data_IF_853511356733
#
_entry.id   IF_853511356733
#
_cell.length_a   1.000
_cell.length_b   1.000
_cell.length_c   1.000
_cell.angle_alpha   90.00
_cell.angle_beta   90.00
_cell.angle_gamma   90.00
#
_symmetry.space_group_name_H-M   'P 1'
#
loop_
_entity.id
_entity.type
_entity.pdbx_description
1 polymer ?
#
# COMPACT_ATOMS: atom_id res chain seq x y z
N UNK A 1 -5.70 0.80 -11.76
CA UNK A 1 -6.99 2.10 -11.12
C UNK A 1 -7.56 1.36 -10.49
N UNK A 2 -8.23 1.95 -9.13
CA UNK A 2 -9.53 2.04 -8.21
C UNK A 2 -10.49 0.99 -8.67
N UNK A 3 -10.57 1.00 -9.63
CA UNK A 3 -11.54 -0.11 -10.28
C UNK A 3 -11.57 -1.80 -10.28
N UNK A 4 -9.93 -1.79 -10.34
CA UNK A 4 -9.53 -3.27 -9.92
C UNK A 4 -9.45 -3.98 -8.48
N UNK A 5 -9.56 -3.19 -7.72
CA UNK A 5 -9.46 -3.29 -6.22
C UNK A 5 -10.57 -4.34 -5.61
N UNK A 6 -10.31 -5.35 -4.86
CA UNK A 6 -11.23 -6.36 -4.43
C UNK A 6 -11.74 -7.58 -5.95
N UNK A 7 -10.37 -7.40 -6.87
CA UNK A 7 -10.78 -8.08 -8.25
C UNK A 7 -9.37 -8.42 -8.60
N UNK A 8 -9.16 -9.26 -9.74
CA UNK A 8 -8.55 -9.01 -11.03
C UNK A 8 -7.11 -9.31 -9.87
N UNK A 9 -7.18 -9.72 -8.55
CA UNK A 9 -5.86 -10.07 -7.73
C UNK A 9 -5.09 -8.71 -7.23
N UNK A 10 -6.01 -7.61 -7.04
CA UNK A 10 -5.62 -6.59 -6.67
C UNK A 10 -6.17 -6.40 -5.41
N UNK A 11 -5.26 -6.30 -4.00
CA UNK A 11 -5.50 -6.40 -2.63
C UNK A 11 -6.06 -4.95 -2.34
N UNK A 12 -7.37 -5.52 -1.15
CA UNK A 12 -8.05 -3.81 -0.72
C UNK A 12 -7.89 -3.62 0.94
N UNK A 13 -7.00 -4.39 1.19
CA UNK A 13 -6.81 -4.63 2.46
C UNK A 13 -5.09 -4.47 3.10
N UNK A 14 -4.64 -3.83 4.29
CA UNK A 14 -3.70 -3.44 4.81
C UNK A 14 -2.95 -5.46 5.21
N UNK A 15 -2.38 -5.88 4.58
CA UNK A 15 -2.04 -7.43 4.57
C UNK A 15 -0.68 -7.61 4.48
N UNK A 16 0.05 -8.83 5.35
CA UNK A 16 1.03 -9.60 4.26
C UNK A 16 0.55 -10.73 4.74
N UNK A 17 1.29 -11.80 3.60
CA UNK A 17 1.47 -13.31 4.21
C UNK A 17 2.85 -13.34 3.23
N UNK A 18 3.19 -14.55 3.64
CA UNK A 18 3.96 -15.44 2.52
C UNK A 18 3.62 -15.86 1.53
N UNK A 19 3.59 -15.96 0.21
CA UNK A 19 2.97 -16.40 -0.76
C UNK A 19 1.36 -16.32 -1.21
N UNK A 20 0.88 -15.33 -0.27
CA UNK A 20 -0.87 -15.55 -1.11
C UNK A 20 -0.73 -14.11 -1.33
N UNK A 21 -1.49 -14.34 -2.35
CA UNK A 21 -1.50 -13.29 -3.47
C UNK A 21 -2.83 -12.33 -3.89
N UNK A 22 -3.75 -12.56 -2.41
CA UNK A 22 -4.30 -11.62 -1.61
C UNK A 22 -4.28 -10.34 -1.21
N UNK A 23 -3.35 -10.92 -0.78
CA UNK A 23 -2.47 -9.54 0.16
C UNK A 23 -1.50 -8.68 -0.48
N UNK A 24 -1.51 -7.62 0.39
CA UNK A 24 -1.07 -5.84 0.10
C UNK A 24 0.53 -6.15 -0.16
N UNK A 25 1.45 -7.16 0.65
CA UNK A 25 2.31 -7.33 0.86
C UNK A 25 2.74 -8.88 0.90
N UNK A 26 3.43 -9.45 -0.20
CA UNK A 26 3.82 -10.30 -0.33
C UNK A 26 4.68 -10.99 -0.21
N UNK A 27 5.65 -11.83 0.31
CA UNK A 27 7.06 -12.33 0.74
C UNK A 27 7.40 -13.63 0.04
N UNK A 28 7.19 -13.98 -1.05
CA UNK A 28 7.50 -15.35 -1.72
C UNK A 28 8.70 -16.46 -1.22
N UNK A 29 8.59 -17.54 -1.04
CA UNK A 29 10.03 -18.21 -1.35
C UNK A 29 10.66 -18.18 -2.06
N UNK A 30 11.58 -17.58 -1.55
CA UNK A 30 13.18 -16.94 -2.45
C UNK A 30 14.44 -16.95 -1.45
N UNK A 31 15.73 -17.74 -1.83
CA UNK A 31 16.81 -17.67 -1.12
C UNK A 31 17.20 -16.88 -1.84
N UNK A 32 18.54 -16.29 -0.93
CA UNK A 32 19.83 -15.68 -1.12
C UNK A 32 19.41 -14.29 -2.25
N UNK A 33 19.84 -13.85 -2.85
CA UNK A 33 19.68 -12.80 -3.98
C UNK A 33 18.48 -12.28 -4.23
N UNK A 34 17.50 -13.85 -4.35
CA UNK A 34 16.03 -13.23 -5.01
C UNK A 34 15.09 -13.27 -3.91
N UNK A 35 15.56 -12.94 -2.67
CA UNK A 35 14.19 -12.70 -1.56
C UNK A 35 14.12 -11.20 -1.69
N UNK A 36 12.75 -10.86 -1.81
CA UNK A 36 11.95 -9.77 -1.82
C UNK A 36 10.78 -9.44 -1.34
N UNK A 37 10.13 -8.62 -1.12
CA UNK A 37 9.28 -8.41 -0.96
C UNK A 37 8.04 -7.72 -2.15
N UNK A 38 6.68 -7.83 -2.25
CA UNK A 38 5.96 -7.71 -3.33
C UNK A 38 4.55 -6.72 -3.26
N UNK A 39 5.25 -5.07 -3.25
CA UNK A 39 4.19 -4.58 -2.86
C UNK A 39 2.95 -4.29 -3.98
N UNK A 40 1.85 -4.90 -3.81
CA UNK A 40 0.88 -5.56 -4.94
C UNK A 40 -0.30 -4.55 -5.41
N UNK A 41 -0.38 -3.12 -4.68
CA UNK A 41 -1.04 -1.78 -4.95
C UNK A 41 -1.21 -0.97 -5.85
N UNK A 42 0.11 -0.70 -5.83
CA UNK A 42 0.42 -0.12 -7.23
C UNK A 42 0.47 -0.45 -8.67
N UNK A 43 -0.46 0.03 -9.89
CA UNK A 43 -0.36 0.32 -11.09
C UNK A 43 0.13 0.72 -12.24
N UNK A 44 0.21 0.24 -13.39
CA UNK A 44 0.87 0.78 -14.54
C UNK A 44 0.93 2.45 -14.97
N UNK A 45 -0.06 2.85 -13.67
CA UNK A 45 -0.34 5.00 -14.46
C UNK A 45 0.48 5.30 -12.78
N UNK A 46 0.57 4.58 -12.43
CA UNK A 46 1.36 4.83 -10.82
C UNK A 46 2.81 5.82 -11.19
N UNK A 47 3.02 7.00 -10.50
CA UNK A 47 4.26 7.73 -10.51
C UNK A 47 5.26 6.62 -10.07
N UNK A 48 6.30 5.79 -10.51
CA UNK A 48 7.60 5.63 -10.33
C UNK A 48 8.57 5.64 -9.36
N UNK A 49 8.82 6.74 -9.55
CA UNK A 49 9.56 7.32 -8.91
C UNK A 49 9.19 7.81 -6.81
N UNK A 50 7.70 8.19 -7.60
CA UNK A 50 7.04 8.69 -5.85
C UNK A 50 6.63 6.88 -5.62
N UNK A 51 6.32 6.45 -6.11
CA UNK A 51 5.85 4.78 -5.27
C UNK A 51 7.39 4.29 -4.64
N UNK A 52 8.23 4.17 -5.63
CA UNK A 52 9.94 3.70 -5.17
C UNK A 52 10.56 4.25 -3.86
N UNK A 53 10.19 5.95 -4.12
CA UNK A 53 10.58 6.85 -2.85
C UNK A 53 10.07 6.29 -1.41
N UNK A 54 8.68 6.23 -1.39
CA UNK A 54 7.64 5.98 -0.03
C UNK A 54 7.98 4.33 0.11
N UNK A 55 8.18 3.49 -1.05
CA UNK A 55 8.70 2.23 -0.25
C UNK A 55 9.87 2.22 0.79
N UNK A 56 10.59 3.04 -0.06
CA UNK A 56 12.33 2.68 0.52
C UNK A 56 12.10 3.66 2.14
N UNK A 57 11.40 4.92 1.99
CA UNK A 57 11.01 5.54 3.49
C UNK A 57 10.20 4.66 3.87
N UNK A 58 9.02 3.92 4.00
CA UNK A 58 8.21 3.24 4.95
C UNK A 58 9.32 1.76 5.08
N UNK A 59 10.34 1.35 4.49
CA UNK A 59 11.03 0.18 4.56
C UNK A 59 11.93 0.81 5.85
N UNK A 60 12.58 1.87 5.46
CA UNK A 60 13.73 2.91 6.44
C UNK A 60 12.83 3.03 7.79
N UNK A 61 11.75 3.61 7.53
CA UNK A 61 10.87 3.53 9.02
C UNK A 61 10.47 2.64 10.01
N UNK A 62 10.22 1.43 9.24
CA UNK A 62 9.88 0.20 9.80
C UNK A 62 11.26 -0.10 10.85
N UNK A 63 12.58 -0.40 10.25
CA UNK A 63 13.66 -0.32 10.61
C UNK A 63 14.56 0.15 11.49
N UNK A 64 14.06 1.57 11.18
CA UNK A 64 14.78 2.86 12.46
C UNK A 64 14.11 2.56 13.71
N UNK A 65 12.41 3.02 13.55
CA UNK A 65 11.60 2.58 14.77
C UNK A 65 11.18 1.03 15.78
N UNK A 66 12.11 -0.12 14.52
CA UNK A 66 12.00 -1.52 15.18
C UNK A 66 10.32 -2.11 15.47
N UNK A 67 9.74 -1.43 14.07
CA UNK A 67 8.37 -1.47 14.36
C UNK A 67 8.50 -3.62 14.14
N UNK A 68 7.42 -4.10 15.05
CA UNK A 68 7.32 -5.50 14.91
C UNK A 68 6.00 -5.48 13.75
N UNK A 69 6.51 -6.81 12.97
CA UNK A 69 5.48 -6.91 12.45
C UNK A 69 4.55 -7.67 12.66
N UNK A 70 3.26 -7.74 11.96
CA UNK A 70 2.00 -8.16 12.79
C UNK A 70 2.11 -9.48 12.31
N UNK A 71 0.92 -10.43 12.79
CA UNK A 71 0.92 -11.45 12.57
C UNK A 71 0.19 -11.95 10.72
N UNK A 72 1.00 -12.89 10.27
CA UNK A 72 0.36 -13.00 8.96
C UNK A 72 -0.82 -13.29 8.65
N UNK A 73 -1.22 -12.46 7.46
CA UNK A 73 -2.81 -13.08 7.03
C UNK A 73 -2.76 -14.39 6.00
N UNK A 74 -2.80 -15.60 6.26
CA UNK A 74 -2.67 -16.25 5.69
C UNK A 74 -3.87 -17.19 5.23
N UNK A 75 -4.70 -16.41 4.89
CA UNK A 75 -6.34 -16.41 4.95
C UNK A 75 -6.27 -15.81 3.28
N UNK A 76 -7.38 -16.17 2.24
CA UNK A 76 -7.50 -15.75 0.63
C UNK A 76 -8.75 -14.75 1.45
N UNK A 77 -7.85 -13.41 1.06
CA UNK A 77 -8.91 -12.47 1.75
C UNK A 77 -9.80 -11.80 0.50
N UNK A 78 -10.10 -12.08 -0.50
CA UNK A 78 -11.61 -12.24 -1.76
C UNK A 78 -12.68 -13.45 -1.22
N UNK A 79 -11.81 -13.95 -0.33
CA UNK A 79 -13.31 -15.18 -0.17
C UNK A 79 -13.37 -15.43 1.19
N UNK A 80 -13.10 -13.98 2.05
CA UNK A 80 -12.81 -14.18 3.84
C UNK A 80 -14.36 -13.84 4.08
N UNK A 81 -14.63 -14.33 5.40
CA UNK A 81 -16.01 -14.07 5.61
C UNK A 81 -15.76 -12.23 6.26
N UNK A 82 -16.97 -11.53 6.29
CA UNK A 82 -16.78 -10.23 6.98
C UNK A 82 -16.28 -9.99 8.35
N UNK A 83 -16.90 -11.19 8.66
CA UNK A 83 -16.00 -10.84 10.49
C UNK A 83 -14.77 -11.08 11.06
N UNK A 84 -14.02 -11.52 9.39
CA UNK A 84 -12.70 -11.82 9.32
C UNK A 84 -11.90 -10.54 8.87
N UNK A 85 -12.47 -10.11 7.92
CA UNK A 85 -12.37 -9.04 7.01
C UNK A 85 -12.25 -7.26 8.01
N UNK A 86 -13.08 -7.70 8.99
CA UNK A 86 -12.63 -6.32 9.61
C UNK A 86 -11.80 -6.17 10.92
N UNK A 87 -11.00 -7.32 10.59
CA UNK A 87 -9.74 -6.87 11.67
C UNK A 87 -8.39 -6.33 10.48
N UNK A 88 -8.50 -5.96 9.28
CA UNK A 88 -7.97 -5.60 8.59
C UNK A 88 -8.49 -3.56 7.89
N UNK A 89 -7.37 -3.11 8.09
CA UNK A 89 -7.43 -1.42 7.48
C UNK A 89 -8.19 -1.78 6.04
N UNK A 90 -8.27 -1.46 5.49
CA UNK A 90 -8.81 -0.99 4.30
C UNK A 90 -8.01 0.39 3.55
N UNK A 91 -7.32 -0.12 2.20
CA UNK A 91 -7.17 0.89 1.41
C UNK A 91 -8.33 2.08 0.86
N UNK A 92 -7.49 3.30 0.63
CA UNK A 92 -8.49 4.13 -0.17
C UNK A 92 -9.48 3.55 -1.54
N UNK A 93 -10.62 3.82 -1.09
CA UNK A 93 -11.69 3.21 -1.94
C UNK A 93 -11.92 3.81 -3.37
N UNK A 94 -11.01 5.10 -3.45
CA UNK A 94 -10.85 5.63 -5.08
C UNK A 94 -9.99 6.51 -4.19
N UNK A 95 -9.36 7.58 -5.54
CA UNK A 95 -8.06 8.55 -5.94
C UNK A 95 -8.50 9.79 -5.24
N UNK A 96 -10.07 10.34 -4.59
CA UNK A 96 -10.33 11.08 -4.07
C UNK A 96 -9.95 10.97 -2.39
N UNK A 97 -10.36 9.59 -2.25
CA UNK A 97 -9.68 8.85 -0.40
C UNK A 97 -8.83 8.31 -0.73
N UNK A 98 -7.89 8.18 -1.67
CA UNK A 98 -6.21 8.52 -1.58
C UNK A 98 -5.90 9.50 -1.26
N UNK A 99 -6.03 10.73 -2.33
CA UNK A 99 -5.22 12.22 -2.45
C UNK A 99 -5.68 12.48 -0.58
N UNK A 100 -6.82 12.39 -0.45
CA UNK A 100 -7.03 13.07 1.34
C UNK A 100 -6.43 12.35 2.22
N UNK A 101 -5.98 10.95 2.40
CA UNK A 101 -5.53 10.54 2.94
C UNK A 101 -3.21 10.50 2.63
N UNK A 102 -3.05 10.74 1.74
CA UNK A 102 -1.98 11.42 1.33
C UNK A 102 -1.70 12.76 1.82
N UNK A 103 -2.66 13.99 1.63
CA UNK A 103 -2.17 14.92 1.96
C UNK A 103 -2.47 15.10 3.60
N UNK A 104 -3.23 14.36 4.30
CA UNK A 104 -2.99 14.31 5.58
C UNK A 104 -1.86 13.85 6.25
N UNK A 105 -1.19 13.29 5.96
CA UNK A 105 -0.38 11.96 6.07
C UNK A 105 1.21 12.72 6.49
N UNK A 106 1.31 12.51 8.16
CA UNK A 106 2.65 13.06 8.44
C UNK A 106 3.73 12.65 7.77
N UNK A 107 3.59 10.94 7.99
CA UNK A 107 4.68 10.42 6.94
C UNK A 107 5.25 10.93 5.47
N UNK A 108 3.66 11.15 4.84
CA UNK A 108 4.12 11.46 3.69
C UNK A 108 4.77 13.14 3.51
N UNK A 109 3.99 13.75 4.20
CA UNK A 109 4.46 15.36 4.25
C UNK A 109 5.93 15.33 4.76
N UNK A 110 6.77 14.50 5.77
CA UNK A 110 7.66 14.26 6.01
C UNK A 110 8.59 13.90 5.03
N UNK A 111 8.65 13.10 3.93
CA UNK A 111 9.44 12.44 2.76
C UNK A 111 8.78 12.85 1.50
N UNK A 112 7.50 13.69 1.47
CA UNK A 112 7.70 14.43 0.09
C UNK A 112 7.30 15.90 -0.44
N UNK A 113 8.11 16.48 -0.89
CA UNK A 113 8.33 18.08 -1.09
C UNK A 113 6.74 18.21 -0.82
N UNK A 114 6.67 20.13 -0.40
CA UNK A 114 4.68 19.98 -0.19
C UNK A 114 4.71 20.19 -2.14
N UNK A 115 5.39 21.35 -2.71
CA UNK A 115 4.46 21.31 -3.79
C UNK A 115 4.31 20.17 -5.01
N UNK A 116 5.07 19.06 -4.39
CA UNK A 116 5.07 17.73 -5.50
C UNK A 116 3.17 17.13 -4.89
N UNK A 117 3.95 17.37 -3.19
CA UNK A 117 2.28 16.72 -2.91
C UNK A 117 1.19 17.75 -3.45
N UNK A 118 1.20 18.69 -3.15
CA UNK A 118 0.25 19.78 -3.76
C UNK A 118 -0.14 19.45 -5.63
N UNK A 119 0.94 19.07 -6.02
CA UNK A 119 0.59 18.56 -7.81
C UNK A 119 -0.44 17.96 -7.38
N UNK A 120 0.06 16.80 -6.74
CA UNK A 120 -0.55 15.01 -6.92
C UNK A 120 -1.72 14.92 -6.55
N UNK A 121 -2.28 15.69 -4.97
CA UNK A 121 -3.05 15.27 -3.88
C UNK A 121 -3.69 16.85 -3.64
N UNK A 122 -3.23 17.85 -4.06
CA UNK A 122 -4.20 19.08 -3.93
C UNK A 122 -5.08 19.12 -4.85
N UNK A 123 -6.33 20.27 -4.24
CA UNK A 123 -7.50 19.78 -5.11
C UNK A 123 -7.35 21.13 -6.17
N UNK A 124 -7.82 19.92 -7.08
CA UNK A 124 -7.98 20.49 -8.68
C UNK A 124 -8.74 21.67 -8.41
N UNK A 125 -8.14 23.18 -8.83
CA UNK A 125 -8.79 24.35 -9.12
C UNK A 125 -9.71 24.03 -10.38
N UNK A 126 -11.09 23.74 -9.90
CA UNK A 126 -11.73 23.94 -11.77
C UNK A 126 -11.67 25.41 -12.23
N UNK A 127 -10.68 24.98 -13.39
CA UNK A 127 -10.82 25.93 -13.83
C UNK A 127 -11.52 25.61 -15.39
#
# INVERSE_FOLDING_TARGET
SYARFGSYKAPIYVSWSRENRSQLVRIPAAEGEYRRAELRSPDPEANPYLAFALMIYAGLYGLENRLDLPEPADINLYTADEKMLTNFCRLPKDLAAARAAAFSSDFIRKHIPAAVLEVYCGKKSDR
#
